data_IF_691681771670
#
_entry.id   IF_691681771670
#
_cell.length_a   1.000
_cell.length_b   1.000
_cell.length_c   1.000
_cell.angle_alpha   90.00
_cell.angle_beta   90.00
_cell.angle_gamma   90.00
#
_symmetry.space_group_name_H-M   'P 1'
#
loop_
_entity.id
_entity.type
_entity.pdbx_description
1 polymer ?
#
# COMPACT_ATOMS: atom_id res chain seq x y z
N UNK A 1 41.99 3.86 -52.98
CA UNK A 1 41.67 3.69 -51.56
C UNK A 1 41.43 5.21 -51.20
N UNK A 2 39.87 4.74 -50.72
CA UNK A 2 39.49 5.89 -49.95
C UNK A 2 38.54 5.36 -48.70
N UNK A 3 39.18 5.80 -47.69
CA UNK A 3 38.85 5.20 -46.23
C UNK A 3 37.91 6.43 -46.05
N UNK A 4 36.34 5.57 -46.04
CA UNK A 4 35.33 6.10 -44.93
C UNK A 4 35.27 6.38 -43.88
N UNK A 5 35.45 7.22 -42.70
CA UNK A 5 35.89 7.08 -41.44
C UNK A 5 33.96 7.12 -41.05
N UNK A 6 33.13 5.98 -40.58
CA UNK A 6 31.71 5.87 -40.24
C UNK A 6 31.98 6.25 -38.92
N UNK A 7 31.83 7.78 -38.56
CA UNK A 7 31.77 8.27 -36.87
C UNK A 7 30.00 7.65 -37.05
N UNK A 8 30.35 6.71 -35.77
CA UNK A 8 28.71 5.68 -34.93
C UNK A 8 28.45 7.16 -33.87
N UNK A 9 27.51 7.70 -33.83
CA UNK A 9 26.96 8.98 -32.58
C UNK A 9 25.85 7.65 -31.92
N UNK A 10 26.73 7.10 -30.68
CA UNK A 10 25.91 6.24 -29.51
C UNK A 10 24.88 7.73 -29.12
N UNK A 11 23.52 7.39 -29.36
CA UNK A 11 22.85 8.03 -28.09
C UNK A 11 22.52 7.16 -27.25
N UNK A 12 23.10 7.29 -26.55
CA UNK A 12 23.00 6.92 -24.48
C UNK A 12 21.71 7.30 -24.48
N UNK A 13 20.17 7.04 -24.75
CA UNK A 13 18.93 7.24 -24.03
C UNK A 13 19.09 6.66 -22.34
N UNK A 14 19.10 7.63 -21.44
CA UNK A 14 19.15 7.36 -20.24
C UNK A 14 18.06 6.85 -19.69
N UNK A 15 17.02 5.83 -19.87
CA UNK A 15 16.04 5.39 -19.45
C UNK A 15 16.11 5.44 -17.95
N UNK A 16 15.13 6.85 -17.39
CA UNK A 16 15.37 7.10 -15.86
C UNK A 16 14.17 6.02 -15.33
N UNK A 17 14.63 4.85 -14.81
CA UNK A 17 13.56 3.67 -13.55
C UNK A 17 13.54 4.73 -13.01
N UNK A 18 12.20 5.07 -12.72
CA UNK A 18 11.56 5.13 -11.41
C UNK A 18 11.15 4.14 -10.67
N UNK A 19 11.82 4.53 -9.57
CA UNK A 19 11.97 3.18 -8.33
C UNK A 19 10.65 3.05 -7.94
N UNK A 20 10.01 2.15 -8.05
CA UNK A 20 8.75 1.60 -7.81
C UNK A 20 8.70 1.60 -5.98
N UNK A 21 7.52 2.56 -5.26
CA UNK A 21 7.27 2.86 -4.13
C UNK A 21 6.70 1.33 -3.72
N UNK A 22 7.12 0.60 -2.23
CA UNK A 22 6.81 -0.17 -1.84
C UNK A 22 4.54 0.15 -1.80
N UNK A 23 4.86 -1.87 -2.22
CA UNK A 23 3.40 -1.77 -2.37
C UNK A 23 3.13 -2.85 -1.13
N UNK A 24 1.82 -1.98 -0.17
CA UNK A 24 1.55 -2.76 1.03
C UNK A 24 0.40 -2.66 1.24
N UNK A 25 -0.70 -3.17 -0.08
CA UNK A 25 -1.95 -3.62 -0.77
C UNK A 25 -1.93 -4.30 -0.32
N UNK A 26 -1.43 -6.34 0.81
CA UNK A 26 -1.93 -7.10 0.65
C UNK A 26 -2.55 -7.78 1.71
N UNK A 27 -3.61 -8.63 1.80
CA UNK A 27 -4.21 -8.94 2.95
C UNK A 27 -3.25 -9.01 3.46
N UNK A 28 -2.02 -10.06 3.68
CA UNK A 28 -0.80 -10.04 4.51
C UNK A 28 0.33 -9.48 4.79
N UNK A 29 -0.42 -7.97 4.61
CA UNK A 29 0.94 -6.74 4.92
C UNK A 29 0.51 -6.44 5.72
N UNK A 30 1.33 -5.43 6.66
CA UNK A 30 1.29 -5.27 7.87
C UNK A 30 0.03 -3.95 8.33
N UNK A 31 0.08 -3.09 7.49
CA UNK A 31 -1.14 -2.26 7.68
C UNK A 31 -2.73 -2.98 7.95
N UNK A 32 -2.96 -4.12 6.89
CA UNK A 32 -3.94 -5.23 6.98
C UNK A 32 -3.94 -6.15 8.04
N UNK A 33 -2.77 -6.92 8.35
CA UNK A 33 -2.88 -7.34 9.72
C UNK A 33 -3.19 -6.97 10.77
N UNK A 34 -1.83 -5.31 11.28
CA UNK A 34 -2.59 -4.88 12.49
C UNK A 34 -3.93 -4.40 12.24
N UNK A 35 -4.63 -3.78 11.42
CA UNK A 35 -6.21 -3.55 11.11
C UNK A 35 -7.00 -4.67 12.12
N UNK A 36 -6.87 -5.76 11.64
CA UNK A 36 -7.30 -7.14 12.16
C UNK A 36 -7.18 -7.50 13.84
N UNK A 37 -6.00 -6.84 14.63
CA UNK A 37 -5.44 -7.07 15.51
C UNK A 37 -6.57 -5.91 16.26
N UNK A 38 -6.24 -4.30 15.56
CA UNK A 38 -6.67 -3.39 16.54
C UNK A 38 -8.82 -3.91 16.68
N UNK A 39 -8.88 -4.07 15.21
CA UNK A 39 -10.42 -4.13 15.18
C UNK A 39 -10.97 -5.58 16.12
N UNK A 40 -9.72 -6.93 16.40
CA UNK A 40 -10.07 -8.27 16.91
C UNK A 40 -10.36 -6.99 18.96
N UNK A 41 -9.31 -6.38 19.05
CA UNK A 41 -9.24 -5.47 20.64
C UNK A 41 -10.43 -4.94 21.04
N UNK A 42 -10.61 -4.14 19.53
CA UNK A 42 -12.10 -3.71 20.01
C UNK A 42 -13.69 -4.31 20.08
N UNK A 43 -13.46 -5.53 19.76
CA UNK A 43 -14.51 -6.27 19.58
C UNK A 43 -15.65 -6.14 18.30
N UNK A 44 -14.87 -5.59 17.67
CA UNK A 44 -15.45 -4.88 15.99
C UNK A 44 -15.64 -6.34 15.21
N UNK A 45 -14.64 -6.49 15.02
CA UNK A 45 -14.20 -8.01 14.08
C UNK A 45 -13.20 -8.79 13.69
N UNK A 46 -12.75 -9.83 13.36
CA UNK A 46 -11.32 -10.54 13.89
C UNK A 46 -11.30 -11.22 12.65
N UNK A 47 -10.25 -11.90 12.21
CA UNK A 47 -9.57 -12.60 11.14
C UNK A 47 -10.86 -13.90 10.92
N UNK A 48 -11.30 -14.65 12.18
CA UNK A 48 -12.23 -15.66 11.72
C UNK A 48 -13.08 -15.12 11.55
N UNK A 49 -13.89 -13.70 11.67
CA UNK A 49 -14.81 -13.40 10.87
C UNK A 49 -14.74 -12.97 9.35
N UNK A 50 -13.82 -12.42 8.91
CA UNK A 50 -13.28 -11.87 7.60
C UNK A 50 -12.99 -12.93 6.61
N UNK A 51 -13.68 -12.54 5.86
CA UNK A 51 -13.40 -12.80 4.02
C UNK A 51 -12.07 -12.56 3.56
N UNK A 52 -11.08 -13.34 4.13
CA UNK A 52 -9.89 -12.46 3.49
C UNK A 52 -9.71 -12.39 1.58
N UNK A 53 -10.45 -13.11 0.91
CA UNK A 53 -10.72 -12.93 -0.49
C UNK A 53 -11.61 -12.07 -0.96
N UNK A 54 -12.38 -11.76 -0.24
CA UNK A 54 -13.15 -10.64 -0.31
C UNK A 54 -12.75 -9.71 0.33
N UNK A 55 -11.53 -9.37 0.65
CA UNK A 55 -11.18 -7.71 1.62
C UNK A 55 -10.66 -7.18 -0.05
N UNK A 56 -10.61 -6.10 0.23
CA UNK A 56 -10.22 -4.82 -1.17
C UNK A 56 -9.54 -3.75 -0.31
N UNK A 57 -8.36 -3.78 -0.63
CA UNK A 57 -7.06 -2.98 -0.13
C UNK A 57 -6.96 -1.53 -1.26
N UNK A 58 -6.77 -0.73 -1.00
CA UNK A 58 -6.49 0.36 -1.59
C UNK A 58 -5.31 1.41 -1.19
N UNK A 59 -4.47 1.85 -1.57
CA UNK A 59 -3.51 2.74 -1.20
C UNK A 59 -3.52 4.00 -1.25
N UNK A 60 -3.88 5.02 -0.88
CA UNK A 60 -4.21 6.18 -0.74
C UNK A 60 -3.41 6.99 -1.44
N UNK A 61 -2.89 7.30 -0.47
CA UNK A 61 -1.15 8.04 -0.56
C UNK A 61 0.25 7.28 -0.17
N UNK A 62 0.55 7.50 -0.86
CA UNK A 62 2.26 7.10 -0.22
C UNK A 62 3.50 8.67 -0.71
N UNK A 63 3.63 9.32 0.48
CA UNK A 63 4.69 10.08 0.09
C UNK A 63 6.28 9.45 0.73
N UNK A 64 6.83 9.93 -0.22
CA UNK A 64 8.70 9.78 0.59
C UNK A 64 8.82 10.80 1.38
N UNK A 65 9.24 10.29 2.72
CA UNK A 65 9.80 11.11 4.05
C UNK A 65 11.26 11.19 3.93
N UNK A 66 11.63 10.25 3.58
CA UNK A 66 12.76 10.08 3.81
C UNK A 66 13.69 9.10 2.78
N UNK A 67 14.98 8.44 3.08
CA UNK A 67 15.71 7.91 2.29
C UNK A 67 15.12 6.40 2.58
N UNK A 68 14.62 5.84 1.58
CA UNK A 68 13.66 4.48 1.13
C UNK A 68 12.88 4.75 2.59
N UNK A 69 11.74 5.77 2.46
CA UNK A 69 11.07 5.31 3.88
C UNK A 69 9.66 6.55 3.14
N UNK A 70 8.75 5.55 3.58
CA UNK A 70 7.41 6.46 2.56
C UNK A 70 6.43 6.21 3.56
N UNK A 71 5.66 7.45 4.08
CA UNK A 71 4.35 7.42 4.49
C UNK A 71 3.14 6.78 3.92
N UNK A 72 2.50 6.12 4.27
CA UNK A 72 1.08 5.51 3.25
C UNK A 72 0.28 5.47 3.91
N UNK A 73 -1.12 5.74 3.25
CA UNK A 73 -2.43 5.37 3.81
C UNK A 73 -3.09 5.05 3.25
N UNK A 74 -3.69 3.87 3.49
CA UNK A 74 -4.76 2.59 3.42
C UNK A 74 -5.94 2.88 3.64
N UNK A 75 -6.97 2.58 2.38
CA UNK A 75 -8.53 2.19 2.76
C UNK A 75 -8.41 0.97 2.35
N UNK A 76 -9.03 0.38 3.71
CA UNK A 76 -9.51 -1.22 3.87
C UNK A 76 -11.01 -1.70 3.90
N UNK A 77 -11.25 -2.36 3.08
CA UNK A 77 -13.15 -2.94 3.46
C UNK A 77 -12.25 -4.13 3.58
N UNK A 78 -13.11 -4.44 4.63
CA UNK A 78 -13.28 -5.74 5.38
C UNK A 78 -15.16 -6.58 5.46
N UNK A 79 -15.21 -7.94 4.17
CA UNK A 79 -15.85 -8.80 4.60
C UNK A 79 -16.58 -9.28 5.34
N UNK A 80 -17.03 -9.23 5.97
CA UNK A 80 -17.27 -10.75 7.33
C UNK A 80 -17.89 -11.67 6.29
N UNK A 81 -17.56 -13.02 6.63
CA UNK A 81 -18.56 -14.10 5.74
C UNK A 81 -20.14 -13.92 6.03
N UNK A 82 -20.80 -12.99 7.76
CA UNK A 82 -22.26 -12.53 7.87
C UNK A 82 -22.65 -11.58 6.26
N UNK A 83 -21.59 -11.27 5.41
CA UNK A 83 -21.96 -10.39 4.76
C UNK A 83 -21.53 -8.93 5.56
N UNK A 84 -21.62 -8.70 6.66
CA UNK A 84 -21.26 -7.21 7.36
C UNK A 84 -20.16 -6.85 6.81
N UNK A 85 -20.00 -5.53 6.18
CA UNK A 85 -18.76 -4.23 6.01
C UNK A 85 -18.43 -3.86 7.08
N UNK A 86 -17.09 -3.82 7.20
CA UNK A 86 -16.18 -2.69 8.28
C UNK A 86 -14.80 -2.46 7.23
N UNK A 87 -15.14 -0.65 7.01
CA UNK A 87 -13.66 0.28 6.62
C UNK A 87 -13.16 1.01 7.51
N UNK A 88 -11.89 1.01 7.17
CA UNK A 88 -10.76 1.33 8.21
C UNK A 88 -9.38 1.98 7.06
N UNK A 89 -9.44 3.23 7.33
CA UNK A 89 -8.09 3.47 7.20
C UNK A 89 -7.28 3.91 8.16
N UNK A 90 -5.56 2.89 7.63
CA UNK A 90 -4.29 2.87 8.06
C UNK A 90 -3.54 4.00 7.51
N UNK A 91 -2.52 4.30 8.41
CA UNK A 91 -1.56 4.49 8.15
C UNK A 91 -0.01 4.63 9.37
N UNK A 92 0.90 4.42 8.32
CA UNK A 92 2.05 4.13 8.93
C UNK A 92 3.06 3.92 7.63
N UNK A 93 4.27 3.92 8.41
CA UNK A 93 5.64 4.04 7.13
C UNK A 93 6.29 2.61 6.53
N UNK A 94 6.28 2.66 5.61
CA UNK A 94 7.05 1.90 4.83
C UNK A 94 8.56 1.83 3.70
N UNK A 95 9.21 1.09 3.99
CA UNK A 95 10.24 0.89 2.50
C UNK A 95 10.06 -0.18 1.62
N UNK A 96 10.93 -0.06 0.69
CA UNK A 96 11.09 -1.11 -0.49
C UNK A 96 10.93 -2.72 0.21
N UNK A 97 11.65 -2.76 1.38
CA UNK A 97 12.17 -4.03 1.98
C UNK A 97 11.05 -4.56 3.05
N UNK A 98 9.90 -3.70 3.15
CA UNK A 98 9.60 -3.86 4.35
C UNK A 98 8.03 -2.95 4.82
N UNK A 99 6.80 -3.17 4.87
CA UNK A 99 6.01 -3.05 5.12
C UNK A 99 5.71 -2.13 6.41
N UNK A 100 6.35 -2.82 7.56
CA UNK A 100 6.62 -2.26 8.99
C UNK A 100 7.65 -1.41 9.64
N UNK A 101 7.60 0.20 9.05
CA UNK A 101 8.70 0.91 9.21
C UNK A 101 8.44 1.69 10.69
N UNK A 102 7.00 1.70 10.74
CA UNK A 102 5.87 1.89 11.95
C UNK A 102 5.43 1.02 12.44
N UNK A 103 4.65 1.66 13.64
CA UNK A 103 3.19 1.03 13.88
C UNK A 103 2.15 1.74 13.10
N UNK A 104 0.96 1.37 13.37
CA UNK A 104 -0.28 1.22 11.99
C UNK A 104 -1.24 2.31 13.54
N UNK A 105 -1.74 3.53 12.34
CA UNK A 105 -2.62 4.20 12.90
C UNK A 105 -3.91 3.83 12.50
N UNK A 106 -5.18 3.49 12.95
CA UNK A 106 -6.04 3.12 12.98
C UNK A 106 -7.79 3.43 12.72
N UNK A 107 -8.19 3.98 11.76
CA UNK A 107 -9.39 4.72 12.18
C UNK A 107 -10.73 3.97 11.22
N UNK A 108 -11.98 3.82 11.56
CA UNK A 108 -13.08 2.98 11.60
C UNK A 108 -13.83 4.25 10.84
N UNK A 109 -14.15 4.19 9.54
CA UNK A 109 -15.17 5.04 8.88
C UNK A 109 -16.49 4.48 8.99
N UNK A 110 -17.03 5.31 9.31
CA UNK A 110 -18.71 5.18 10.05
C UNK A 110 -19.68 5.80 9.17
N UNK A 111 -19.34 6.70 8.06
CA UNK A 111 -19.67 7.29 7.17
C UNK A 111 -18.50 8.16 6.30
N UNK A 112 -18.95 7.76 4.64
CA UNK A 112 -18.08 8.74 3.63
C UNK A 112 -19.10 9.12 3.28
N UNK A 113 -18.98 10.92 2.99
CA UNK A 113 -19.71 11.64 2.80
C UNK A 113 -19.54 12.26 1.26
N UNK A 114 -18.56 12.14 0.67
CA UNK A 114 -18.15 12.05 -0.94
C UNK A 114 -16.73 11.70 -1.20
N UNK A 115 -16.38 11.45 -2.58
CA UNK A 115 -15.15 10.72 -3.52
C UNK A 115 -15.50 10.73 -4.65
N UNK A 116 -14.18 9.97 -5.18
CA UNK A 116 -14.43 10.25 -6.74
C UNK A 116 -15.21 8.91 -7.32
#
# INVERSE_FOLDING_TARGET
MKKSKILILALFATSSVFAKTPDCTGTNQWPTSMALVHLGNAGITNDGRVDLKKTKISRLASERIGKDLYHQIHHITFTETSGKIVEVITSNNASNEECSMSGVDLYVVTKQLGGP
#
